data_IF_221513233894
#
_entry.id   IF_221513233894
#
_cell.length_a   1.000
_cell.length_b   1.000
_cell.length_c   1.000
_cell.angle_alpha   90.00
_cell.angle_beta   90.00
_cell.angle_gamma   90.00
#
_symmetry.space_group_name_H-M   'P 1'
#
loop_
_entity.id
_entity.type
_entity.pdbx_description
1 polymer ?
#
# COMPACT_ATOMS: atom_id res chain seq x y z
N UNK A 1 7.63 22.88 6.81
CA UNK A 1 8.80 21.46 7.10
C UNK A 1 9.55 21.62 6.50
N UNK A 2 10.16 21.09 6.64
CA UNK A 2 11.96 21.08 5.68
C UNK A 2 11.93 19.79 5.26
N UNK A 3 12.29 20.15 3.90
CA UNK A 3 12.99 18.56 2.94
C UNK A 3 13.28 17.67 3.62
N UNK A 4 14.18 17.41 4.45
CA UNK A 4 15.32 16.77 5.08
C UNK A 4 13.65 16.16 6.38
N UNK A 5 13.33 16.86 6.66
CA UNK A 5 12.50 16.29 7.85
C UNK A 5 11.29 15.38 7.54
N UNK A 6 10.91 15.45 6.01
CA UNK A 6 9.71 15.08 5.42
C UNK A 6 10.99 13.54 5.13
N UNK A 7 12.07 13.71 4.55
CA UNK A 7 12.50 12.52 4.01
C UNK A 7 12.79 11.08 5.36
N UNK A 8 12.72 12.27 6.53
CA UNK A 8 12.98 11.16 7.70
C UNK A 8 11.83 10.45 8.01
N UNK A 9 10.57 11.33 7.70
CA UNK A 9 9.08 11.00 8.18
C UNK A 9 8.72 9.66 7.26
N UNK A 10 9.26 9.93 5.41
CA UNK A 10 8.62 9.26 4.82
C UNK A 10 9.69 7.99 4.83
N UNK A 11 11.15 7.64 5.54
CA UNK A 11 11.96 6.79 6.07
C UNK A 11 11.38 5.93 6.83
N UNK A 12 10.46 6.45 7.95
CA UNK A 12 10.20 5.89 9.23
C UNK A 12 9.15 5.07 8.64
N UNK A 13 7.77 5.54 7.47
CA UNK A 13 6.79 5.25 7.07
C UNK A 13 7.13 4.00 6.08
N UNK A 14 8.51 3.84 5.28
CA UNK A 14 8.78 3.49 4.87
C UNK A 14 9.10 1.94 5.73
N UNK A 15 9.74 2.02 6.50
CA UNK A 15 9.77 1.21 7.49
C UNK A 15 8.40 0.43 8.24
N UNK A 16 7.80 1.35 8.70
CA UNK A 16 7.00 0.89 9.45
C UNK A 16 5.94 -0.24 8.36
N UNK A 17 5.47 0.48 6.72
CA UNK A 17 5.32 -0.64 5.98
C UNK A 17 5.88 -2.22 5.79
N UNK A 18 6.75 -1.78 5.48
CA UNK A 18 7.72 -3.35 5.60
C UNK A 18 7.32 -4.13 6.52
N UNK A 19 7.19 -3.22 7.83
CA UNK A 19 6.93 -4.05 9.17
C UNK A 19 5.49 -4.75 9.08
N UNK A 20 4.87 -3.80 8.65
CA UNK A 20 3.39 -4.51 8.25
C UNK A 20 2.99 -5.11 7.07
N UNK A 21 4.14 -5.35 5.98
CA UNK A 21 3.73 -6.21 4.72
C UNK A 21 4.28 -7.52 5.21
N UNK A 22 5.16 -7.51 6.17
CA UNK A 22 5.98 -8.84 6.61
C UNK A 22 4.83 -9.29 7.75
N UNK A 23 4.11 -8.67 8.27
CA UNK A 23 2.95 -8.88 9.18
C UNK A 23 1.87 -9.79 8.79
N UNK A 24 1.71 -8.86 7.50
CA UNK A 24 0.71 -9.45 6.31
C UNK A 24 0.73 -10.91 5.97
N UNK A 25 2.06 -11.36 5.77
CA UNK A 25 2.66 -12.28 5.46
C UNK A 25 2.42 -13.31 5.80
N UNK A 26 3.24 -13.16 7.67
CA UNK A 26 3.17 -14.15 8.07
C UNK A 26 1.73 -14.78 9.48
N UNK A 27 0.96 -13.88 8.79
CA UNK A 27 -0.25 -14.26 9.08
C UNK A 27 -1.49 -14.48 8.29
N UNK A 28 -0.85 -14.84 7.31
CA UNK A 28 -1.53 -15.28 6.01
C UNK A 28 -2.96 -14.39 5.62
N UNK A 29 -2.61 -13.49 5.79
CA UNK A 29 -3.50 -11.90 5.74
C UNK A 29 -3.66 -11.51 4.99
N UNK A 30 -2.24 -12.02 3.52
CA UNK A 30 -2.18 -10.97 2.30
C UNK A 30 -3.34 -11.90 1.26
N UNK A 31 -4.13 -12.49 1.69
CA UNK A 31 -5.59 -12.38 0.77
C UNK A 31 -6.39 -12.28 1.64
N UNK A 32 -6.81 -11.69 2.40
CA UNK A 32 -7.85 -11.30 3.48
C UNK A 32 -9.06 -10.93 2.61
N UNK A 33 -9.06 -10.32 1.45
CA UNK A 33 -9.89 -9.27 0.98
C UNK A 33 -9.97 -9.88 -0.84
N UNK A 34 -11.16 -10.14 -0.88
CA UNK A 34 -11.16 -10.50 -2.28
C UNK A 34 -10.56 -9.81 -3.49
N UNK A 35 -10.76 -8.53 -3.19
CA UNK A 35 -10.45 -7.37 -4.24
C UNK A 35 -9.57 -6.48 -4.24
N UNK A 36 -9.31 -5.50 -4.82
CA UNK A 36 -8.59 -4.16 -4.53
C UNK A 36 -9.24 -3.06 -5.12
N UNK A 37 -8.74 -1.90 -4.73
CA UNK A 37 -8.32 -1.52 -3.58
C UNK A 37 -9.01 -1.39 -2.06
N UNK A 38 -10.44 -2.06 -2.28
CA UNK A 38 -11.46 -2.28 -1.15
C UNK A 38 -11.49 -3.78 -0.86
N UNK A 39 -11.91 -3.83 -0.19
CA UNK A 39 -11.91 -4.92 0.84
C UNK A 39 -13.52 -5.29 1.01
N UNK A 40 -14.15 -6.31 0.42
CA UNK A 40 -15.77 -6.67 -0.03
C UNK A 40 -16.62 -5.14 -0.46
N UNK A 41 -15.96 -4.64 -1.47
CA UNK A 41 -16.59 -3.54 -2.01
C UNK A 41 -16.10 -2.37 -1.41
N UNK A 42 -15.99 -2.18 -0.59
CA UNK A 42 -15.93 -1.19 0.97
C UNK A 42 -14.28 -0.59 1.20
N UNK A 43 -14.26 1.00 1.52
CA UNK A 43 -13.19 0.87 2.11
C UNK A 43 -12.85 0.75 3.07
N UNK A 44 -13.84 0.00 4.06
CA UNK A 44 -13.29 -0.57 5.54
C UNK A 44 -13.77 -1.69 5.43
N UNK A 45 -12.90 -2.41 6.15
CA UNK A 45 -13.24 -4.17 6.51
C UNK A 45 -14.97 -4.39 7.23
N UNK A 46 -15.97 -5.08 6.58
CA UNK A 46 -17.04 -5.11 7.01
C UNK A 46 -17.20 -5.90 8.62
N UNK A 47 -17.85 -5.79 9.55
CA UNK A 47 -17.71 -6.31 10.54
C UNK A 47 -18.66 -8.09 10.49
N UNK A 48 -19.95 -8.13 9.97
CA UNK A 48 -20.28 -9.19 10.05
C UNK A 48 -20.46 -9.24 8.62
N UNK A 49 -20.99 -10.94 7.99
CA UNK A 49 -21.22 -11.09 6.42
C UNK A 49 -22.55 -10.67 6.12
N UNK A 50 -23.26 -10.55 6.91
CA UNK A 50 -24.68 -9.41 6.67
C UNK A 50 -24.67 -7.89 6.47
N UNK A 51 -23.53 -7.54 6.50
CA UNK A 51 -22.66 -5.97 6.01
C UNK A 51 -22.23 -5.53 4.41
N UNK A 52 -22.15 -7.26 4.30
CA UNK A 52 -21.55 -7.44 2.56
C UNK A 52 -22.44 -7.36 1.44
N UNK A 53 -22.55 -6.07 1.24
CA UNK A 53 -23.64 -5.85 0.15
C UNK A 53 -23.40 -7.01 -1.52
N UNK A 54 -22.19 -6.93 -1.72
CA UNK A 54 -22.17 -7.61 -2.50
C UNK A 54 -21.64 -9.39 -2.10
N UNK A 55 -22.60 -10.34 -2.16
CA UNK A 55 -22.72 -11.56 -1.49
C UNK A 55 -21.87 -12.38 -2.36
N UNK A 56 -21.73 -11.89 -3.86
CA UNK A 56 -20.75 -13.57 -4.47
C UNK A 56 -19.20 -13.00 -3.50
N UNK A 57 -18.81 -11.47 -2.92
CA UNK A 57 -17.69 -11.85 -2.51
C UNK A 57 -17.36 -12.98 -1.31
N UNK A 58 -18.39 -13.40 -0.30
CA UNK A 58 -17.72 -14.30 -0.05
C UNK A 58 -18.45 -15.52 -0.13
N UNK A 59 -18.99 -15.65 -1.60
CA UNK A 59 -18.19 -17.20 -2.22
C UNK A 59 -16.89 -17.06 -2.21
N UNK A 60 -16.37 -16.64 -2.93
CA UNK A 60 -14.87 -16.30 -3.36
C UNK A 60 -13.94 -16.60 -2.03
N UNK A 61 -14.09 -15.50 -0.92
CA UNK A 61 -13.39 -15.81 0.20
C UNK A 61 -14.50 -15.63 1.54
N UNK A 62 -14.51 -16.23 2.55
CA UNK A 62 -15.25 -15.93 3.81
C UNK A 62 -14.81 -15.10 4.64
N UNK A 63 -15.07 -14.35 5.47
CA UNK A 63 -15.34 -13.10 5.86
C UNK A 63 -14.34 -13.38 7.04
N UNK A 64 -13.12 -12.58 6.72
CA UNK A 64 -12.06 -13.21 8.28
C UNK A 64 -11.61 -11.39 8.57
N UNK A 65 -12.30 -10.62 9.36
CA UNK A 65 -12.56 -9.31 9.91
C UNK A 65 -11.00 -9.23 10.13
N UNK A 66 -10.18 -9.75 11.16
CA UNK A 66 -9.08 -10.49 11.15
C UNK A 66 -7.65 -9.90 10.31
N UNK A 67 -7.77 -10.73 9.76
CA UNK A 67 -6.80 -10.91 8.15
C UNK A 67 -7.25 -9.73 7.36
N UNK A 68 -8.38 -9.16 6.67
CA UNK A 68 -8.72 -8.03 6.38
C UNK A 68 -8.26 -7.06 7.14
N UNK A 69 -8.36 -6.68 8.32
CA UNK A 69 -7.81 -5.32 8.74
C UNK A 69 -6.42 -5.20 8.22
N UNK A 70 -5.75 -6.23 8.85
CA UNK A 70 -4.18 -6.60 8.62
C UNK A 70 -3.64 -6.26 7.24
N UNK A 71 -4.62 -6.99 6.14
CA UNK A 71 -4.30 -6.35 4.69
C UNK A 71 -4.61 -4.58 4.56
N UNK A 72 -5.93 -4.55 5.06
CA UNK A 72 -6.24 -3.17 5.03
C UNK A 72 -5.47 -2.13 5.19
N UNK A 73 -5.30 -2.25 6.79
CA UNK A 73 -4.27 -1.74 7.67
C UNK A 73 -2.45 -1.28 6.50
N UNK A 74 -2.06 -2.22 6.23
CA UNK A 74 -0.78 -2.36 5.13
C UNK A 74 -1.26 -1.61 3.90
N UNK A 75 -2.21 -1.76 3.18
CA UNK A 75 -2.66 -0.48 1.86
C UNK A 75 -3.09 0.48 1.96
N UNK A 76 -3.66 0.99 3.45
CA UNK A 76 -3.65 2.65 3.63
C UNK A 76 -1.99 3.07 3.89
N UNK A 77 -1.17 2.41 4.63
CA UNK A 77 0.21 2.51 4.81
C UNK A 77 1.20 2.66 4.02
N UNK A 78 1.00 1.78 2.71
CA UNK A 78 1.66 1.79 1.95
C UNK A 78 1.14 3.05 1.07
N UNK A 79 -0.12 3.17 0.57
CA UNK A 79 -0.79 4.26 -0.65
C UNK A 79 0.04 5.51 0.15
N UNK A 80 -0.57 6.02 1.46
CA UNK A 80 0.35 7.04 2.85
C UNK A 80 1.73 7.40 1.44
N UNK A 81 2.80 5.88 1.84
CA UNK A 81 3.97 5.98 1.53
C UNK A 81 3.90 6.79 -0.29
N UNK A 82 3.19 6.16 -1.03
CA UNK A 82 3.07 6.46 -2.15
C UNK A 82 3.14 7.75 -2.52
N UNK A 83 2.18 8.37 -2.05
CA UNK A 83 2.22 9.41 -1.43
C UNK A 83 2.73 10.76 -1.33
N UNK A 84 3.15 10.24 -0.49
CA UNK A 84 4.80 10.84 0.10
C UNK A 84 5.66 10.70 -0.73
N UNK A 85 5.95 9.84 -1.24
CA UNK A 85 7.04 9.58 -2.48
C UNK A 85 6.64 10.47 -3.72
N UNK A 86 5.47 10.75 -4.08
CA UNK A 86 5.21 11.49 -5.39
C UNK A 86 5.24 12.88 -4.61
N UNK A 87 4.91 13.24 -3.56
CA UNK A 87 4.95 14.48 -3.36
C UNK A 87 6.69 14.72 -3.15
N UNK A 88 7.53 13.79 -2.69
CA UNK A 88 9.14 14.21 -2.31
C UNK A 88 9.67 14.22 -4.07
N UNK A 89 9.33 13.47 -5.11
CA UNK A 89 9.62 13.56 -6.46
C UNK A 89 9.22 14.85 -7.34
N UNK A 90 8.07 15.80 -6.81
CA UNK A 90 7.67 16.58 -7.37
C UNK A 90 8.21 17.91 -6.31
N UNK A 91 8.65 17.77 -5.43
CA UNK A 91 9.18 18.79 -4.32
C UNK A 91 10.86 18.55 -5.02
N UNK A 92 11.44 17.84 -5.13
CA UNK A 92 13.00 17.38 -5.89
C UNK A 92 12.85 18.10 -7.21
N UNK A 93 12.18 17.89 -8.39
CA UNK A 93 11.76 18.52 -9.47
C UNK A 93 11.94 20.23 -9.13
N UNK A 94 11.36 20.33 -8.54
CA UNK A 94 11.21 21.99 -8.17
C UNK A 94 12.11 22.58 -7.75
N UNK A 95 13.16 21.68 -6.47
CA UNK A 95 14.11 22.16 -6.26
C UNK A 95 15.42 22.51 -7.72
N UNK A 96 15.41 21.01 -8.22
CA UNK A 96 16.47 21.33 -9.53
C UNK A 96 16.79 22.20 -9.99
N UNK A 97 15.22 23.61 -10.37
CA UNK A 97 15.77 24.62 -11.09
C UNK A 97 16.12 25.46 -10.30
N UNK A 98 16.54 26.13 -8.90
CA UNK A 98 17.30 26.83 -7.99
C UNK A 98 19.06 25.78 -7.19
N UNK A 99 19.00 24.37 -7.58
CA UNK A 99 20.26 23.84 -7.02
C UNK A 99 20.33 22.84 -8.27
N UNK A 100 20.87 22.72 -9.20
CA UNK A 100 21.08 21.96 -9.88
C UNK A 100 22.17 20.68 -9.48
N UNK A 101 22.42 20.49 -7.87
CA UNK A 101 23.09 19.80 -7.31
C UNK A 101 22.02 18.54 -7.06
N UNK A 102 20.60 18.77 -6.30
CA UNK A 102 19.75 18.62 -6.43
C UNK A 102 19.39 17.09 -7.18
N UNK A 103 19.29 16.02 -6.60
CA UNK A 103 19.47 14.69 -6.71
C UNK A 103 18.09 14.50 -7.01
N UNK A 104 17.29 14.36 -8.38
CA UNK A 104 16.11 14.07 -9.18
C UNK A 104 15.62 12.75 -9.60
N UNK A 105 16.63 11.85 -9.74
CA UNK A 105 16.55 10.40 -10.64
C UNK A 105 16.48 9.79 -9.44
N UNK A 106 16.61 9.73 -8.30
CA UNK A 106 16.72 9.13 -7.32
C UNK A 106 14.91 8.92 -7.01
N UNK A 107 14.55 9.55 -5.97
CA UNK A 107 12.87 9.72 -6.56
C UNK A 107 11.84 9.28 -7.68
N UNK A 108 12.20 9.88 -8.71
CA UNK A 108 11.81 9.37 -9.70
C UNK A 108 11.74 7.81 -9.71
N UNK A 109 12.57 7.07 -9.80
CA UNK A 109 13.33 6.03 -9.88
C UNK A 109 12.59 5.01 -8.52
N UNK A 110 12.02 5.52 -7.34
CA UNK A 110 11.78 4.86 -6.14
C UNK A 110 9.94 5.03 -6.23
N UNK A 111 9.55 6.22 -7.13
CA UNK A 111 8.37 6.15 -7.44
C UNK A 111 7.90 5.10 -8.31
N UNK A 112 8.14 4.92 -9.74
CA UNK A 112 8.65 3.69 -10.57
C UNK A 112 8.65 2.58 -9.61
N UNK A 113 9.55 1.96 -8.74
CA UNK A 113 9.39 0.77 -7.88
C UNK A 113 8.47 0.21 -7.22
N UNK A 114 7.61 1.90 -6.50
CA UNK A 114 6.94 1.74 -5.89
C UNK A 114 5.17 1.52 -6.57
N UNK A 115 5.29 2.24 -7.42
CA UNK A 115 3.67 1.71 -8.39
C UNK A 115 4.05 0.45 -8.89
N UNK A 116 5.20 -0.19 -9.28
CA UNK A 116 5.45 -1.89 -10.03
C UNK A 116 4.66 -2.54 -8.61
N UNK A 117 5.83 -2.15 -7.25
CA UNK A 117 5.11 -3.37 -6.11
C UNK A 117 3.66 -3.12 -5.88
N UNK A 118 3.13 -1.90 -6.00
CA UNK A 118 1.74 -1.49 -5.82
C UNK A 118 0.78 -2.54 -6.85
N UNK A 119 1.46 -2.20 -8.00
CA UNK A 119 0.81 -3.71 -9.47
C UNK A 119 0.69 -5.06 -8.89
N UNK A 120 1.89 -5.62 -8.37
CA UNK A 120 2.44 -6.85 -7.85
C UNK A 120 1.56 -7.16 -6.53
N UNK A 121 1.21 -6.04 -5.92
CA UNK A 121 0.34 -6.73 -4.57
C UNK A 121 -1.24 -6.87 -5.43
N UNK A 122 -1.55 -5.51 -5.96
CA UNK A 122 -2.95 -5.95 -6.73
C UNK A 122 -3.08 -7.46 -7.31
N UNK A 123 -2.16 -7.63 -7.63
CA UNK A 123 -2.44 -8.81 -8.88
C UNK A 123 -2.02 -10.16 -8.29
N UNK A 124 -1.77 -10.25 -7.00
CA UNK A 124 -1.25 -10.65 -6.38
C UNK A 124 -3.21 -11.49 -5.59
N UNK A 125 -4.06 -10.20 -5.15
CA UNK A 125 -4.91 -10.52 -4.95
C UNK A 125 -5.57 -10.78 -6.02
N UNK A 126 -5.97 -10.36 -7.35
CA UNK A 126 -7.06 -10.39 -8.29
C UNK A 126 -6.47 -12.08 -9.23
N UNK A 127 -5.25 -12.38 -9.16
CA UNK A 127 -4.53 -13.52 -9.43
C UNK A 127 -5.12 -14.96 -8.41
N UNK A 128 -5.23 -14.13 -7.17
CA UNK A 128 -4.84 -15.23 -6.52
C UNK A 128 -3.89 -15.98 -6.19
N UNK A 129 -2.40 -15.13 -6.43
CA UNK A 129 -1.34 -16.20 -6.42
C UNK A 129 -0.92 -16.36 -4.76
N UNK A 130 -0.80 -17.65 -4.39
CA UNK A 130 -0.32 -18.45 -3.76
C UNK A 130 1.09 -18.64 -3.31
N UNK A 131 1.62 -18.62 -2.76
CA UNK A 131 3.31 -18.55 -2.23
C UNK A 131 3.71 -20.10 -2.54
N UNK A 132 4.10 -20.75 -3.36
CA UNK A 132 4.77 -21.87 -3.11
C UNK A 132 5.19 -22.26 -2.33
#
# INVERSE_FOLDING_TARGET
>A
MSYRNFLKLTLLLAFCVIVLGAYTRLTDAGLGCPDWPTCYGELVVPASPEEVEQKHYLEQRPLEPHKGWAEMIHRYFAGTLGLAILALTIWSWRRRASDPRQPVWVPTLLLGVVVFQALLGMWTVTLLLKPV
#
